data_IF_343738342886
#
_entry.id   IF_343738342886
#
_cell.length_a   1.000
_cell.length_b   1.000
_cell.length_c   1.000
_cell.angle_alpha   90.00
_cell.angle_beta   90.00
_cell.angle_gamma   90.00
#
_symmetry.space_group_name_H-M   'P 1'
#
loop_
_entity.id
_entity.type
_entity.pdbx_description
1 polymer ?
#
# COMPACT_ATOMS: atom_id res chain seq x y z
N UNK A 1 -2.60 -39.48 29.42
CA UNK A 1 -2.53 -38.37 28.46
C UNK A 1 -1.83 -36.99 28.35
N UNK A 2 -1.06 -36.80 27.65
CA UNK A 2 0.14 -35.93 27.60
C UNK A 2 -0.52 -34.72 26.58
N UNK A 3 -1.00 -33.92 27.02
CA UNK A 3 -1.11 -32.54 26.57
C UNK A 3 -0.08 -32.21 25.80
N UNK A 4 -0.61 -32.13 24.33
CA UNK A 4 0.29 -31.80 23.27
C UNK A 4 0.27 -30.01 23.58
N UNK A 5 1.39 -29.59 24.26
CA UNK A 5 1.52 -28.17 24.31
C UNK A 5 1.96 -27.46 22.98
N UNK A 6 0.74 -27.02 22.14
CA UNK A 6 0.90 -26.69 20.69
C UNK A 6 1.82 -25.53 21.10
N UNK A 7 3.13 -25.68 20.58
CA UNK A 7 3.87 -24.55 20.80
C UNK A 7 3.31 -23.08 20.32
N UNK A 8 2.71 -21.98 21.23
CA UNK A 8 1.92 -20.81 20.19
C UNK A 8 2.90 -20.06 19.55
N UNK A 9 4.25 -20.13 19.04
CA UNK A 9 5.37 -20.17 18.26
C UNK A 9 4.50 -20.15 16.70
N UNK A 10 3.39 -20.71 16.55
CA UNK A 10 3.26 -21.68 15.33
C UNK A 10 1.60 -21.45 15.16
N UNK A 11 0.58 -20.97 16.04
CA UNK A 11 -0.12 -20.18 15.04
C UNK A 11 -0.53 -19.58 14.43
N UNK A 12 -1.58 -20.20 13.42
CA UNK A 12 -2.37 -19.29 12.46
C UNK A 12 -3.35 -18.36 12.77
N UNK A 13 -3.71 -18.72 13.89
CA UNK A 13 -4.66 -17.68 14.36
C UNK A 13 -4.03 -16.40 14.49
N UNK A 14 -4.79 -15.20 14.26
CA UNK A 14 -4.32 -13.75 14.23
C UNK A 14 -4.15 -13.45 15.48
N UNK A 15 -5.58 -14.19 16.37
CA UNK A 15 -6.05 -14.06 17.73
C UNK A 15 -5.45 -14.14 18.54
N UNK A 16 -4.70 -15.32 18.56
CA UNK A 16 -3.61 -16.26 19.42
C UNK A 16 -2.91 -15.81 19.19
N UNK A 17 -1.62 -15.35 17.72
CA UNK A 17 -0.52 -14.34 17.80
C UNK A 17 -0.82 -13.02 18.31
N UNK A 18 -2.06 -12.27 18.34
CA UNK A 18 -2.06 -11.07 19.31
C UNK A 18 -1.71 -11.33 20.41
N UNK A 19 -1.94 -12.78 21.14
CA UNK A 19 -2.79 -12.88 22.74
C UNK A 19 -1.18 -13.14 23.09
N UNK A 20 -0.08 -13.49 22.18
CA UNK A 20 1.16 -14.27 22.38
C UNK A 20 2.22 -12.71 22.22
N UNK A 21 2.29 -11.49 21.31
CA UNK A 21 2.72 -10.73 21.19
C UNK A 21 2.43 -9.83 22.43
N UNK A 22 1.36 -9.76 22.53
CA UNK A 22 0.59 -8.56 24.02
C UNK A 22 1.26 -9.09 25.22
N UNK A 23 1.37 -10.71 25.34
CA UNK A 23 2.16 -10.78 26.58
C UNK A 23 3.70 -10.74 26.35
N UNK A 24 4.52 -10.35 25.44
CA UNK A 24 5.69 -10.44 25.11
C UNK A 24 6.14 -8.60 25.81
N UNK A 25 5.02 -7.69 25.09
CA UNK A 25 5.06 -6.18 25.05
C UNK A 25 4.16 -5.92 26.16
N UNK A 26 4.08 -6.55 27.41
CA UNK A 26 3.08 -5.91 27.97
C UNK A 26 1.73 -5.19 27.72
N UNK A 27 1.27 -5.67 26.40
CA UNK A 27 0.07 -4.82 26.05
C UNK A 27 -1.29 -5.54 26.56
N UNK A 28 -2.34 -5.21 26.95
CA UNK A 28 -3.46 -6.00 27.13
C UNK A 28 -4.02 -5.85 25.70
N UNK A 29 -4.44 -7.36 25.25
CA UNK A 29 -4.86 -8.20 24.34
C UNK A 29 -6.75 -8.42 24.61
N UNK A 30 -7.24 -8.76 25.65
CA UNK A 30 -8.01 -9.21 25.96
C UNK A 30 -9.53 -8.91 25.63
N UNK A 31 -9.76 -7.63 25.18
CA UNK A 31 -10.60 -6.44 24.96
C UNK A 31 -10.43 -6.14 23.30
N UNK A 32 -9.60 -6.67 22.54
CA UNK A 32 -9.19 -6.58 21.23
C UNK A 32 -10.19 -7.04 20.15
N UNK A 33 -10.47 -5.65 19.60
CA UNK A 33 -11.91 -5.59 18.72
C UNK A 33 -10.96 -5.76 17.16
N UNK A 34 -11.80 -6.48 16.14
CA UNK A 34 -11.35 -6.67 15.19
C UNK A 34 -12.04 -5.27 14.26
N UNK A 35 -10.78 -4.69 13.53
CA UNK A 35 -10.80 -3.46 12.77
C UNK A 35 -10.86 -4.00 11.18
N UNK A 36 -10.12 -4.82 10.84
CA UNK A 36 -10.02 -5.71 9.97
C UNK A 36 -9.48 -6.25 9.51
N UNK A 37 -9.38 -7.56 8.56
CA UNK A 37 -9.11 -8.85 8.07
C UNK A 37 -8.90 -8.32 6.83
N UNK A 38 -7.45 -8.74 6.87
CA UNK A 38 -6.53 -8.58 4.79
C UNK A 38 -5.46 -9.39 5.33
N UNK A 39 -4.53 -9.20 4.37
CA UNK A 39 -3.17 -9.36 4.20
C UNK A 39 -2.19 -9.06 5.59
N UNK A 40 -3.01 -8.23 6.63
CA UNK A 40 -2.26 -7.85 7.48
C UNK A 40 -3.99 -7.87 8.39
N UNK A 41 -3.61 -8.39 9.86
CA UNK A 41 -4.66 -8.26 10.58
C UNK A 41 -4.83 -6.91 11.97
N UNK A 42 -5.71 -6.11 11.40
CA UNK A 42 -5.77 -4.99 12.88
C UNK A 42 -6.75 -4.98 13.68
N UNK A 43 -6.32 -5.13 14.82
CA UNK A 43 -7.10 -5.05 15.92
C UNK A 43 -7.06 -3.74 17.11
N UNK A 44 -8.20 -3.16 17.26
CA UNK A 44 -8.49 -1.93 18.52
C UNK A 44 -7.96 -2.81 19.86
N UNK A 45 -7.66 -2.00 20.32
CA UNK A 45 -6.54 -1.99 21.75
C UNK A 45 -7.57 -1.10 22.71
N UNK A 46 -7.84 -1.70 24.05
CA UNK A 46 -7.93 -0.54 25.04
C UNK A 46 -6.33 0.49 25.52
N UNK A 47 -6.79 1.95 25.49
CA UNK A 47 -5.60 2.52 26.07
C UNK A 47 -5.13 3.79 24.46
N UNK A 48 -6.38 3.33 23.00
CA UNK A 48 -5.97 4.41 22.03
C UNK A 48 -4.21 3.85 20.79
N UNK A 49 -4.74 2.09 21.28
CA UNK A 49 -3.71 1.56 20.65
C UNK A 49 -4.33 0.85 19.95
N UNK A 50 -4.07 0.52 18.35
CA UNK A 50 -4.08 -0.80 17.23
C UNK A 50 -3.17 -1.28 16.85
N UNK A 51 -3.16 -2.21 17.11
CA UNK A 51 -2.04 -3.74 16.95
C UNK A 51 -1.97 -4.26 15.73
N UNK A 52 -1.67 -4.53 15.02
CA UNK A 52 -1.37 -4.99 13.20
C UNK A 52 -0.40 -5.92 13.37
N UNK A 53 -1.14 -6.94 13.34
CA UNK A 53 -0.69 -8.64 12.86
C UNK A 53 -0.22 -8.75 11.61
N UNK A 54 1.16 -8.93 11.28
CA UNK A 54 1.45 -9.18 9.73
C UNK A 54 1.51 -10.69 9.51
N UNK A 55 2.08 -11.22 8.08
CA UNK A 55 1.19 -12.42 7.61
C UNK A 55 3.08 -13.01 8.15
N UNK A 56 3.31 -14.25 7.83
CA UNK A 56 4.62 -14.89 8.22
C UNK A 56 5.54 -14.10 7.48
N UNK A 57 7.06 -14.29 7.69
CA UNK A 57 8.21 -13.71 7.32
C UNK A 57 7.89 -11.95 6.89
N UNK A 58 7.27 -11.30 6.93
CA UNK A 58 7.41 -10.40 6.85
C UNK A 58 7.73 -8.89 7.66
N UNK A 59 8.76 -9.84 8.69
CA UNK A 59 9.49 -8.96 9.64
C UNK A 59 10.07 -7.60 9.14
N UNK A 60 10.89 -7.65 7.88
CA UNK A 60 11.43 -6.48 7.06
C UNK A 60 10.47 -5.64 6.96
N UNK A 61 9.19 -5.91 6.55
CA UNK A 61 8.47 -4.94 5.96
C UNK A 61 7.97 -3.83 6.87
N UNK A 62 7.44 -5.38 8.45
CA UNK A 62 6.98 -4.60 9.56
C UNK A 62 8.26 -3.71 10.10
N UNK A 63 9.82 -3.68 10.30
CA UNK A 63 10.87 -3.03 10.46
C UNK A 63 10.53 -1.68 9.79
N UNK A 64 10.19 -1.42 8.59
CA UNK A 64 10.77 -0.45 7.16
C UNK A 64 9.69 0.40 8.26
N UNK A 65 8.18 -0.17 8.10
CA UNK A 65 7.00 0.87 8.38
C UNK A 65 7.34 1.68 9.86
N UNK A 66 7.47 0.77 10.63
CA UNK A 66 8.15 1.58 11.74
C UNK A 66 9.40 2.32 12.06
N UNK A 67 10.31 2.67 11.14
CA UNK A 67 11.41 3.37 10.68
C UNK A 67 11.07 4.16 9.96
N UNK A 68 10.04 4.35 9.05
CA UNK A 68 9.33 5.09 8.21
C UNK A 68 7.99 6.12 8.89
N UNK A 69 7.66 5.69 9.67
CA UNK A 69 6.99 6.04 10.63
C UNK A 69 8.06 7.10 11.48
N UNK A 70 8.81 6.76 12.66
CA UNK A 70 9.88 7.57 13.24
C UNK A 70 9.87 8.83 12.56
N UNK A 71 10.93 8.36 11.62
CA UNK A 71 11.59 9.34 10.60
C UNK A 71 10.69 10.68 9.78
N UNK A 72 9.31 10.43 9.33
CA UNK A 72 8.31 10.88 8.42
C UNK A 72 7.75 12.22 9.49
N UNK A 73 7.89 11.23 11.07
CA UNK A 73 7.01 12.15 11.94
C UNK A 73 8.43 13.24 12.77
N UNK A 74 9.65 12.93 13.06
CA UNK A 74 10.58 13.67 13.02
C UNK A 74 10.99 14.59 12.06
N UNK A 75 10.72 14.31 10.72
CA UNK A 75 10.45 15.61 9.58
C UNK A 75 9.48 16.33 9.49
N UNK A 76 8.82 15.98 10.23
CA UNK A 76 7.19 16.91 10.49
C UNK A 76 5.90 16.92 9.55
N UNK A 77 6.30 15.41 8.74
CA UNK A 77 4.95 14.82 7.89
C UNK A 77 3.94 14.53 9.05
N UNK A 78 2.79 14.63 9.02
CA UNK A 78 2.00 13.95 9.72
C UNK A 78 1.37 12.07 9.15
N UNK A 79 1.73 11.41 10.39
CA UNK A 79 2.00 9.88 9.71
C UNK A 79 1.26 9.24 10.91
N UNK A 80 0.96 7.78 10.29
CA UNK A 80 0.60 6.61 11.74
C UNK A 80 1.53 6.73 12.58
N UNK A 81 1.46 6.68 13.89
CA UNK A 81 2.18 6.55 14.71
C UNK A 81 2.94 5.31 15.18
N UNK A 82 4.05 4.83 14.91
CA UNK A 82 4.35 3.98 15.71
C UNK A 82 4.44 4.18 17.20
N UNK A 83 4.33 3.32 18.37
CA UNK A 83 4.61 3.44 19.87
C UNK A 83 5.76 3.58 19.64
N UNK A 84 5.99 4.27 20.66
CA UNK A 84 7.75 4.33 20.76
C UNK A 84 7.92 3.84 22.46
N UNK A 85 7.10 3.12 23.38
CA UNK A 85 7.22 2.91 24.37
C UNK A 85 7.57 1.41 24.68
N UNK A 86 7.55 0.86 23.64
CA UNK A 86 6.97 -0.88 22.82
C UNK A 86 8.34 -1.21 22.11
N UNK A 87 9.43 -1.99 22.96
CA UNK A 87 10.28 -2.51 21.86
C UNK A 87 9.40 -3.17 20.54
N UNK A 88 9.48 -3.10 19.12
CA UNK A 88 8.92 -3.41 18.09
C UNK A 88 9.42 -3.23 17.17
N UNK A 89 9.16 -4.40 15.87
CA UNK A 89 8.29 -5.44 16.04
C UNK A 89 8.48 -6.71 17.04
N UNK A 90 7.34 -7.09 17.76
CA UNK A 90 7.02 -8.00 18.25
C UNK A 90 6.93 -9.42 17.98
N UNK A 91 7.66 -10.49 17.68
CA UNK A 91 7.74 -11.44 17.03
C UNK A 91 6.89 -12.35 17.78
N UNK A 92 6.16 -13.41 17.00
CA UNK A 92 5.08 -14.32 17.28
C UNK A 92 5.96 -15.86 16.15
N UNK A 93 7.08 -16.09 16.33
CA UNK A 93 7.45 -17.50 15.19
C UNK A 93 7.98 -16.17 14.33
N UNK A 94 7.41 -16.20 13.15
CA UNK A 94 7.86 -15.53 11.85
C UNK A 94 7.01 -14.62 11.57
N UNK A 95 5.92 -14.49 12.24
CA UNK A 95 5.13 -12.93 12.33
C UNK A 95 4.80 -11.80 12.88
N UNK A 96 5.38 -10.63 12.78
CA UNK A 96 5.37 -9.42 13.32
C UNK A 96 4.39 -9.00 13.67
N UNK A 97 4.31 -8.54 14.93
CA UNK A 97 2.66 -7.73 15.79
C UNK A 97 3.74 -6.24 16.08
N UNK A 98 3.14 -5.21 15.12
CA UNK A 98 3.73 -3.80 15.61
C UNK A 98 2.28 -2.91 16.26
N UNK A 99 3.18 -1.99 16.69
CA UNK A 99 1.61 -1.35 17.51
C UNK A 99 1.84 -0.11 17.38
N UNK A 100 0.61 0.81 17.02
CA UNK A 100 0.30 1.90 16.61
C UNK A 100 -0.47 3.09 17.62
N UNK A 101 -0.40 4.02 17.27
CA UNK A 101 -1.24 5.19 18.21
C UNK A 101 -2.72 5.06 17.28
N UNK A 102 -3.81 5.06 18.34
CA UNK A 102 -4.91 4.62 17.46
C UNK A 102 -5.83 6.36 16.69
N UNK A 103 -5.92 6.51 15.34
CA UNK A 103 -6.07 7.25 15.04
C UNK A 103 -7.65 7.76 15.89
N UNK A 104 -7.83 8.98 15.49
CA UNK A 104 -9.49 9.60 15.44
C UNK A 104 -10.33 9.46 14.66
N UNK A 105 -11.33 9.62 14.89
CA UNK A 105 -12.05 9.86 13.88
C UNK A 105 -12.22 10.24 12.38
N UNK A 106 -12.26 9.94 11.86
CA UNK A 106 -11.34 10.61 10.15
C UNK A 106 -12.35 10.06 8.98
N UNK A 107 -12.05 10.82 8.13
CA UNK A 107 -12.33 10.95 6.47
C UNK A 107 -11.12 10.62 5.18
N UNK A 108 -11.35 10.25 4.42
CA UNK A 108 -10.44 10.20 3.37
C UNK A 108 -10.37 11.67 2.76
N UNK A 109 -8.41 11.90 2.27
CA UNK A 109 -8.34 13.02 1.52
C UNK A 109 -9.33 13.41 0.59
N UNK A 110 -9.25 14.17 0.57
CA UNK A 110 -9.59 14.96 -0.78
C UNK A 110 -8.06 14.94 -2.20
N UNK A 111 -8.31 15.10 -3.40
CA UNK A 111 -7.01 14.90 -4.14
C UNK A 111 -6.16 16.13 -3.48
N UNK A 112 -6.60 17.57 -3.46
CA UNK A 112 -5.89 18.61 -3.50
C UNK A 112 -4.71 18.09 -1.83
N UNK A 113 -5.59 17.63 -0.79
CA UNK A 113 -4.79 17.22 0.25
C UNK A 113 -3.73 16.63 -0.08
N UNK A 114 -4.09 14.93 -0.54
CA UNK A 114 -3.25 14.23 -1.17
C UNK A 114 -1.69 14.91 -1.71
N UNK A 115 -1.94 16.06 -2.61
CA UNK A 115 -1.18 16.63 -3.90
C UNK A 115 -0.37 17.44 -2.68
N UNK A 116 -0.43 18.31 -1.62
CA UNK A 116 -0.01 18.67 -1.03
C UNK A 116 0.52 18.25 0.16
N UNK A 117 0.31 16.70 0.83
CA UNK A 117 1.08 15.80 1.46
C UNK A 117 2.40 15.18 1.04
N UNK A 118 1.98 14.91 -0.74
CA UNK A 118 2.70 14.41 -1.68
C UNK A 118 3.76 15.48 -1.91
N UNK A 119 3.65 16.68 -2.05
CA UNK A 119 5.09 17.90 -2.12
C UNK A 119 5.69 17.46 -1.11
N UNK A 120 5.21 18.23 0.32
CA UNK A 120 5.45 18.25 1.41
C UNK A 120 6.52 16.78 1.60
N UNK A 121 6.21 15.77 1.46
CA UNK A 121 6.91 13.96 1.63
C UNK A 121 8.28 14.32 0.27
N UNK A 122 8.18 15.08 -1.15
CA UNK A 122 9.07 14.67 -1.81
C UNK A 122 10.23 15.72 -1.88
N UNK A 123 9.65 16.70 -0.79
CA UNK A 123 10.80 18.12 -0.42
C UNK A 123 12.41 17.87 0.69
N UNK A 124 11.55 16.30 1.43
CA UNK A 124 12.37 16.10 2.08
C UNK A 124 13.50 15.66 1.54
N UNK A 125 15.06 16.03 2.23
CA UNK A 125 16.36 15.52 1.33
C UNK A 125 15.99 13.86 1.89
N UNK A 126 16.69 12.80 1.62
CA UNK A 126 17.18 11.51 1.40
C UNK A 126 17.92 11.16 3.10
N UNK A 127 17.09 10.45 3.90
CA UNK A 127 17.90 10.46 5.23
C UNK A 127 19.56 9.05 4.98
N UNK A 128 20.40 9.47 5.44
CA UNK A 128 21.43 8.34 5.52
C UNK A 128 20.77 7.18 6.46
N UNK A 129 19.93 7.96 7.49
CA UNK A 129 19.66 7.13 8.19
C UNK A 129 17.94 7.31 8.73
N UNK A 130 17.00 6.53 8.45
CA UNK A 130 17.26 5.13 8.19
C UNK A 130 17.60 4.66 6.95
N UNK A 131 18.13 3.59 6.33
CA UNK A 131 17.95 3.40 4.63
C UNK A 131 16.85 3.02 4.38
N UNK A 132 16.42 3.59 3.16
CA UNK A 132 15.21 3.07 2.55
C UNK A 132 15.58 2.38 1.15
N UNK A 133 14.60 1.40 0.74
CA UNK A 133 15.13 -0.03 -0.23
C UNK A 133 14.29 1.15 -1.35
N UNK A 134 15.31 0.70 -2.68
CA UNK A 134 14.62 1.15 -4.15
C UNK A 134 13.27 0.83 -4.12
N UNK A 135 11.94 1.24 -4.61
CA UNK A 135 10.90 0.77 -4.99
C UNK A 135 11.13 -0.03 -6.51
N UNK A 136 10.61 -1.31 -6.22
CA UNK A 136 10.48 -1.94 -7.65
C UNK A 136 9.26 -1.68 -8.01
N UNK A 137 8.59 -1.31 -8.87
CA UNK A 137 7.01 -1.52 -9.52
C UNK A 137 6.48 -2.85 -9.81
N UNK A 138 7.54 -3.57 -9.83
CA UNK A 138 7.24 -5.01 -10.05
C UNK A 138 7.27 -6.07 -9.58
N UNK A 139 7.99 -5.59 -8.53
CA UNK A 139 7.78 -6.57 -7.09
C UNK A 139 6.98 -7.44 -7.25
N UNK A 140 7.18 -8.62 -6.77
CA UNK A 140 5.79 -9.93 -6.65
C UNK A 140 4.93 -9.53 -8.04
N UNK A 141 5.01 -9.12 -8.98
CA UNK A 141 3.65 -8.97 -10.11
C UNK A 141 3.94 -10.46 -10.61
N UNK A 142 5.43 -10.92 -10.81
CA UNK A 142 5.50 -12.15 -11.66
C UNK A 142 4.38 -13.65 -11.03
N UNK A 143 5.22 -13.52 -9.74
CA UNK A 143 4.40 -14.80 -8.61
C UNK A 143 2.94 -14.66 -8.57
N UNK A 144 2.44 -13.13 -8.08
CA UNK A 144 1.17 -12.80 -8.26
C UNK A 144 0.12 -13.57 -10.10
N UNK A 145 1.01 -12.97 -10.71
CA UNK A 145 0.41 -13.83 -11.95
C UNK A 145 0.32 -15.29 -12.56
N UNK A 146 1.68 -15.84 -11.83
CA UNK A 146 1.86 -17.54 -11.60
C UNK A 146 1.50 -17.82 -11.23
N UNK A 147 0.80 -17.47 -9.89
CA UNK A 147 0.23 -18.40 -8.89
C UNK A 147 -1.41 -18.03 -9.40
N UNK A 148 -1.99 -17.44 -9.96
CA UNK A 148 -3.20 -17.39 -10.45
C UNK A 148 -4.17 -17.92 -11.36
N UNK A 149 -4.35 -18.76 -10.73
CA UNK A 149 -5.19 -20.22 -11.37
C UNK A 149 -6.67 -19.81 -11.77
N UNK A 150 -6.92 -18.72 -11.45
CA UNK A 150 -8.34 -18.32 -12.02
C UNK A 150 -8.46 -17.68 -13.50
N UNK A 151 -7.51 -17.49 -14.23
CA UNK A 151 -7.34 -17.26 -15.62
C UNK A 151 -6.79 -18.69 -16.26
N UNK A 152 -6.99 -18.66 -17.52
CA UNK A 152 -6.71 -19.16 -18.88
C UNK A 152 -5.08 -19.19 -18.44
N UNK A 153 -4.22 -20.34 -19.13
CA UNK A 153 -2.88 -20.32 -19.22
C UNK A 153 -2.52 -19.46 -20.36
N UNK A 154 -3.50 -19.03 -21.09
CA UNK A 154 -2.86 -17.79 -22.47
C UNK A 154 -2.98 -16.98 -21.68
N UNK A 155 -4.09 -15.99 -21.09
CA UNK A 155 -4.14 -14.87 -20.87
C UNK A 155 -2.72 -14.65 -19.46
N UNK A 156 -2.16 -15.75 -18.37
CA UNK A 156 -1.33 -15.70 -17.94
C UNK A 156 -0.20 -15.44 -18.46
N UNK A 157 0.11 -15.97 -19.58
CA UNK A 157 1.31 -15.81 -20.24
C UNK A 157 1.39 -14.49 -21.22
N UNK A 158 0.04 -13.79 -21.46
CA UNK A 158 0.26 -12.28 -22.12
C UNK A 158 0.13 -11.55 -21.30
N UNK A 159 -0.28 -11.78 -19.49
CA UNK A 159 0.07 -10.74 -18.74
C UNK A 159 1.50 -10.88 -17.99
N UNK A 160 2.36 -11.92 -18.34
CA UNK A 160 3.90 -12.18 -18.36
C UNK A 160 4.46 -11.29 -19.56
N UNK A 161 4.28 -11.55 -20.51
CA UNK A 161 4.77 -10.56 -21.88
C UNK A 161 4.42 -9.31 -21.47
N UNK A 162 3.40 -8.67 -21.45
CA UNK A 162 3.13 -7.66 -20.79
C UNK A 162 4.07 -6.69 -19.69
N UNK A 163 4.15 -7.62 -18.83
CA UNK A 163 5.04 -7.42 -17.45
C UNK A 163 6.92 -7.09 -17.70
N UNK A 164 7.23 -8.30 -18.78
CA UNK A 164 8.26 -8.05 -19.30
C UNK A 164 8.66 -6.75 -20.22
N UNK A 165 7.38 -6.05 -21.29
CA UNK A 165 7.67 -5.86 -22.06
C UNK A 165 8.11 -3.68 -21.45
N UNK A 166 6.89 -4.01 -19.94
CA UNK A 166 6.83 -2.69 -19.39
C UNK A 166 7.93 -2.31 -18.48
N UNK A 167 8.49 -4.01 -18.31
CA UNK A 167 9.87 -3.67 -17.47
C UNK A 167 11.09 -2.95 -18.10
N UNK A 168 11.21 -3.32 -19.48
CA UNK A 168 12.06 -2.81 -20.33
C UNK A 168 11.81 -1.32 -20.64
N UNK A 169 10.23 -1.12 -20.99
CA UNK A 169 10.34 0.49 -21.41
C UNK A 169 10.51 0.96 -19.79
N UNK A 170 10.12 0.73 -18.99
CA UNK A 170 10.41 1.36 -17.53
C UNK A 170 11.89 1.47 -17.15
N UNK A 171 12.78 0.92 -17.55
CA UNK A 171 14.30 0.72 -17.08
C UNK A 171 15.13 1.75 -18.38
N UNK A 172 13.85 2.18 -19.82
CA UNK A 172 14.48 3.43 -20.31
C UNK A 172 13.91 4.62 -20.32
N UNK A 173 12.98 4.85 -19.45
CA UNK A 173 12.35 5.99 -18.93
C UNK A 173 13.12 7.42 -18.02
N UNK A 174 13.39 8.14 -18.81
CA UNK A 174 14.14 9.25 -17.96
C UNK A 174 12.98 9.92 -16.98
N UNK A 175 12.70 9.70 -15.42
CA UNK A 175 12.03 10.55 -14.80
C UNK A 175 12.30 12.40 -14.95
N UNK A 176 11.18 13.21 -15.14
CA UNK A 176 10.68 14.39 -14.58
C UNK A 176 11.61 15.02 -13.72
N UNK A 177 10.87 14.46 -12.87
CA UNK A 177 11.43 14.75 -10.96
C UNK A 177 12.32 13.84 -10.20
N UNK A 178 12.92 14.70 -9.50
CA UNK A 178 14.15 14.54 -8.97
C UNK A 178 13.76 12.87 -8.01
N UNK A 179 14.60 11.62 -7.77
CA UNK A 179 14.64 10.85 -6.87
C UNK A 179 14.35 11.10 -5.21
N UNK A 180 13.54 10.60 -4.59
CA UNK A 180 13.63 11.11 -3.56
C UNK A 180 12.88 10.07 -2.72
N UNK A 181 12.47 10.06 -1.21
CA UNK A 181 11.86 9.21 -0.60
C UNK A 181 10.30 8.87 -0.71
N UNK A 182 9.62 8.19 -1.00
CA UNK A 182 7.89 8.38 -1.99
C UNK A 182 7.54 7.14 -0.84
N UNK A 183 6.00 7.26 -0.99
CA UNK A 183 5.37 6.10 -0.23
C UNK A 183 5.00 5.05 -1.14
N UNK A 184 5.19 5.24 -1.89
CA UNK A 184 5.18 3.57 -3.26
C UNK A 184 4.19 3.16 -3.19
N UNK A 185 2.89 3.66 -2.60
CA UNK A 185 1.52 3.39 -2.79
C UNK A 185 0.41 4.47 -2.42
N UNK A 186 0.82 5.71 -2.72
CA UNK A 186 -0.56 6.83 -2.69
C UNK A 186 -1.44 7.11 -3.23
N UNK A 187 -2.31 7.11 -2.66
CA UNK A 187 -3.55 7.00 -2.83
C UNK A 187 -4.86 7.46 -1.83
N UNK A 188 -6.21 8.09 -2.45
CA UNK A 188 -6.59 9.19 -0.99
C UNK A 188 -6.84 8.08 -0.04
N UNK A 189 -6.91 6.64 -0.45
CA UNK A 189 -7.26 5.80 1.03
C UNK A 189 -6.08 5.71 2.09
N UNK A 190 -4.80 6.34 1.82
CA UNK A 190 -3.66 5.88 2.53
C UNK A 190 -3.45 7.08 2.89
N UNK A 191 -4.01 7.92 2.76
CA UNK A 191 -4.24 9.53 3.37
C UNK A 191 -6.04 10.10 3.97
N UNK A 192 -5.67 10.02 5.50
CA UNK A 192 -6.80 10.47 6.27
C UNK A 192 -6.80 11.59 7.09
N UNK A 193 -7.76 12.19 6.97
CA UNK A 193 -8.23 13.87 7.90
C UNK A 193 -9.27 13.68 9.24
N UNK A 194 -8.34 14.01 10.31
CA UNK A 194 -9.16 13.70 11.70
C UNK A 194 -10.80 14.77 11.27
N UNK A 195 -11.96 14.51 11.77
CA UNK A 195 -13.17 14.90 11.71
C UNK A 195 -13.14 16.13 12.36
N UNK A 196 -12.38 16.00 13.28
CA UNK A 196 -12.49 17.00 14.32
C UNK A 196 -11.28 18.11 13.82
N UNK A 197 -11.06 18.22 12.84
CA UNK A 197 -9.60 19.07 12.40
C UNK A 197 -8.19 18.71 12.51
N UNK A 198 -7.20 18.91 11.84
CA UNK A 198 -5.88 18.43 12.03
C UNK A 198 -5.07 18.18 10.72
N UNK A 199 -4.20 18.20 10.59
CA UNK A 199 -3.31 17.40 9.32
C UNK A 199 -3.89 16.57 9.04
N UNK A 200 -3.49 16.24 7.56
CA UNK A 200 -3.82 14.89 6.87
C UNK A 200 -2.88 13.91 7.37
N UNK A 201 -3.13 12.95 7.76
CA UNK A 201 -2.23 11.76 8.41
C UNK A 201 -1.95 10.18 7.25
N UNK A 202 -0.86 10.17 6.92
CA UNK A 202 -0.35 9.17 5.87
C UNK A 202 -0.31 7.75 6.75
N UNK A 203 -0.68 7.42 5.93
CA UNK A 203 -1.00 5.65 6.50
C UNK A 203 -0.18 4.47 5.60
N UNK A 204 -0.56 3.12 5.79
CA UNK A 204 0.03 2.19 5.02
C UNK A 204 1.41 2.37 4.26
N UNK A 205 2.44 1.97 5.09
CA UNK A 205 4.05 2.61 5.08
C UNK A 205 4.79 1.42 4.85
N UNK A 206 4.16 0.68 3.56
CA UNK A 206 4.67 -0.80 3.75
C UNK A 206 5.84 -0.69 2.55
N UNK A 207 5.33 0.60 1.63
CA UNK A 207 6.23 0.52 0.44
C UNK A 207 6.98 1.72 0.56
N UNK A 208 6.87 2.24 1.67
CA UNK A 208 7.81 3.55 1.91
C UNK A 208 9.54 3.05 1.01
N UNK A 209 9.95 4.06 0.30
CA UNK A 209 11.19 3.77 -0.26
C UNK A 209 12.32 4.85 -0.97
N UNK A 210 13.18 4.82 -2.23
CA UNK A 210 13.63 5.69 -2.46
C UNK A 210 13.11 5.03 -4.42
N UNK A 211 12.32 6.04 -4.73
CA UNK A 211 12.04 6.19 -5.95
C UNK A 211 11.70 7.43 -6.89
N UNK A 212 11.22 7.11 -8.23
CA UNK A 212 10.78 8.48 -9.17
C UNK A 212 9.86 8.99 -8.11
N UNK A 213 9.37 10.25 -8.40
CA UNK A 213 8.10 11.48 -7.18
C UNK A 213 6.82 10.85 -8.49
N UNK A 214 7.10 10.44 -9.55
CA UNK A 214 5.92 10.03 -10.29
C UNK A 214 5.22 9.24 -9.87
N UNK A 215 5.70 7.88 -9.03
CA UNK A 215 5.23 6.86 -8.98
C UNK A 215 4.23 7.03 -8.08
N UNK A 216 4.60 8.26 -6.95
CA UNK A 216 3.52 8.57 -6.28
C UNK A 216 2.30 9.07 -7.02
N UNK A 217 2.57 9.83 -7.86
CA UNK A 217 1.26 10.87 -8.51
C UNK A 217 0.25 9.82 -9.53
N UNK A 218 1.08 8.61 -9.69
CA UNK A 218 0.06 7.64 -11.38
C UNK A 218 -0.73 7.39 -10.69
N UNK A 219 -1.49 7.09 -9.62
CA UNK A 219 -2.33 6.91 -9.33
C UNK A 219 -3.73 7.27 -8.77
N UNK A 220 -3.63 8.51 -8.65
CA UNK A 220 -4.51 9.60 -8.92
C UNK A 220 -4.40 10.06 -10.10
N UNK A 221 -3.43 9.92 -11.24
CA UNK A 221 -3.61 10.39 -12.88
C UNK A 221 -4.49 9.24 -13.53
N UNK A 222 -3.97 8.15 -13.29
CA UNK A 222 -4.91 6.68 -13.73
C UNK A 222 -6.49 7.31 -13.20
N UNK A 223 -6.88 7.22 -12.08
CA UNK A 223 -8.25 7.57 -11.47
C UNK A 223 -9.02 8.60 -12.21
N UNK A 224 -8.20 9.27 -12.61
CA UNK A 224 -8.47 10.75 -13.82
C UNK A 224 -8.56 9.76 -15.09
N UNK A 225 -8.09 9.54 -16.05
CA UNK A 225 -8.04 9.56 -16.88
C UNK A 225 -8.38 8.58 -17.54
N UNK A 226 -8.30 7.00 -17.11
CA UNK A 226 -8.58 6.22 -17.09
C UNK A 226 -10.15 5.02 -16.75
N UNK A 227 -10.46 5.64 -15.44
CA UNK A 227 -11.59 5.35 -14.55
C UNK A 227 -12.31 6.40 -14.88
N UNK A 228 -12.38 8.31 -14.91
CA UNK A 228 -12.83 8.89 -14.43
C UNK A 228 -13.64 9.34 -12.91
N UNK A 229 -12.84 8.31 -12.48
CA UNK A 229 -13.28 7.96 -10.90
C UNK A 229 -13.01 9.82 -9.96
N UNK A 230 -12.45 10.59 -10.82
CA UNK A 230 -12.48 12.13 -10.25
C UNK A 230 -12.26 13.22 -10.99
N UNK A 231 -13.01 14.18 -10.69
CA UNK A 231 -13.95 15.40 -11.82
C UNK A 231 -12.30 15.76 -12.50
N UNK A 232 -12.36 16.35 -13.31
CA UNK A 232 -11.16 16.83 -14.40
C UNK A 232 -10.91 18.29 -12.99
N UNK A 233 -11.56 18.73 -12.23
CA UNK A 233 -11.23 20.07 -11.26
C UNK A 233 -10.83 19.75 -9.93
N UNK A 234 -11.06 17.85 -9.59
CA UNK A 234 -10.32 17.67 -8.26
C UNK A 234 -8.63 17.01 -8.55
N UNK A 235 -8.90 16.68 -10.28
CA UNK A 235 -7.41 16.42 -10.62
C UNK A 235 -6.82 17.70 -10.52
N UNK A 236 -7.18 18.94 -11.45
CA UNK A 236 -6.04 20.03 -11.45
C UNK A 236 -5.56 20.82 -9.54
N UNK A 237 -6.75 20.13 -9.07
CA UNK A 237 -6.50 21.02 -7.36
C UNK A 237 -5.74 19.90 -7.17
N UNK A 238 -5.42 18.49 -7.59
CA UNK A 238 -3.83 18.28 -6.77
C UNK A 238 -2.97 18.10 -7.69
N UNK A 239 -2.84 18.36 -8.68
CA UNK A 239 -1.77 19.45 -9.35
C UNK A 239 -1.59 20.99 -8.86
N UNK A 240 -2.27 21.34 -8.66
CA UNK A 240 -2.12 22.43 -8.00
C UNK A 240 -1.43 23.31 -6.32
N UNK A 241 -1.80 21.80 -5.71
CA UNK A 241 -1.56 21.33 -4.29
C UNK A 241 -0.31 20.76 -4.85
N UNK A 242 0.19 19.91 -5.21
CA UNK A 242 1.32 18.91 -5.80
C UNK A 242 2.92 20.03 -6.18
N UNK A 243 2.38 21.71 -6.52
CA UNK A 243 3.18 22.05 -7.18
C UNK A 243 2.58 22.43 -8.71
N UNK A 244 2.37 22.37 -9.00
CA UNK A 244 1.66 22.30 -10.78
C UNK A 244 2.15 21.64 -11.75
N UNK A 245 3.01 20.20 -11.21
CA UNK A 245 3.59 19.18 -12.16
C UNK A 245 2.17 18.33 -12.31
N UNK A 246 1.79 18.55 -13.78
CA UNK A 246 0.41 17.40 -14.73
C UNK A 246 1.22 16.43 -15.68
N UNK A 247 1.68 15.20 -14.19
CA UNK A 247 2.42 13.88 -14.91
C UNK A 247 1.41 13.45 -16.11
N UNK A 248 0.29 13.64 -16.25
CA UNK A 248 -0.85 13.32 -17.82
C UNK A 248 -0.04 13.44 -19.33
N UNK A 249 0.79 14.86 -18.62
CA UNK A 249 1.97 15.59 -20.10
C UNK A 249 3.60 15.13 -19.93
N UNK A 250 3.74 14.30 -19.26
CA UNK A 250 5.17 13.52 -19.30
C UNK A 250 5.12 12.06 -20.27
N UNK A 251 6.11 12.19 -21.00
CA UNK A 251 5.78 10.85 -22.01
C UNK A 251 6.10 9.86 -21.38
N UNK A 252 6.83 9.52 -20.35
CA UNK A 252 6.30 8.18 -19.47
C UNK A 252 5.25 7.80 -18.86
N UNK A 253 4.20 8.84 -18.48
CA UNK A 253 2.96 8.49 -17.93
C UNK A 253 2.34 6.96 -18.77
N UNK A 254 2.17 6.84 -19.68
CA UNK A 254 1.05 5.54 -20.26
C UNK A 254 1.87 4.45 -19.73
N UNK A 255 3.35 4.60 -19.55
CA UNK A 255 4.15 3.37 -19.78
C UNK A 255 3.69 2.80 -17.46
N UNK A 256 3.98 3.88 -17.05
CA UNK A 256 3.52 3.85 -15.72
C UNK A 256 1.99 3.80 -15.36
N UNK A 257 1.75 4.39 -15.69
CA UNK A 257 -0.02 4.27 -15.63
C UNK A 257 -0.59 2.71 -15.95
N UNK A 258 0.16 1.95 -17.11
CA UNK A 258 0.02 0.47 -17.48
C UNK A 258 0.60 -0.23 -16.23
N UNK A 259 1.63 0.18 -16.17
CA UNK A 259 2.56 -0.45 -15.10
C UNK A 259 1.46 -0.68 -13.52
N UNK A 260 0.81 0.23 -13.29
CA UNK A 260 -0.19 0.86 -12.10
C UNK A 260 -1.75 -0.31 -12.15
N UNK A 261 -2.01 -0.19 -13.44
CA UNK A 261 -3.06 -0.83 -13.93
C UNK A 261 -3.09 -2.51 -13.49
N UNK A 262 -1.71 -3.15 -14.30
CA UNK A 262 -1.24 -4.39 -14.21
C UNK A 262 -0.96 -4.55 -12.73
N UNK A 263 -0.88 -3.90 -12.00
CA UNK A 263 -0.36 -4.53 -10.32
C UNK A 263 -1.82 -4.55 -9.69
N UNK A 264 -2.60 -3.67 -10.22
CA UNK A 264 -4.01 -3.50 -9.56
C UNK A 264 -4.96 -5.13 -10.12
N UNK A 265 -4.41 -5.43 -11.46
CA UNK A 265 -5.02 -6.71 -12.23
C UNK A 265 -4.12 -7.88 -11.24
N UNK A 266 -3.38 -7.31 -10.86
CA UNK A 266 -2.50 -8.86 -10.09
C UNK A 266 -2.86 -8.89 -9.03
N UNK A 267 -3.12 -7.86 -8.41
CA UNK A 267 -3.64 -7.92 -6.90
C UNK A 267 -4.98 -8.51 -6.95
N UNK A 268 -6.08 -8.03 -7.29
CA UNK A 268 -7.64 -8.83 -7.74
C UNK A 268 -7.18 -10.59 -8.09
N UNK A 269 -6.50 -10.74 -9.24
CA UNK A 269 -5.99 -12.45 -9.55
C UNK A 269 -5.26 -13.18 -8.03
N UNK A 270 -4.82 -12.37 -7.45
CA UNK A 270 -4.24 -13.75 -6.20
C UNK A 270 -5.73 -13.55 -4.87
N UNK A 271 -6.82 -12.94 -5.25
CA UNK A 271 -8.16 -13.15 -4.43
C UNK A 271 -9.04 -13.96 -5.26
N UNK A 272 -8.82 -14.44 -6.34
CA UNK A 272 -9.65 -14.64 -7.61
C UNK A 272 -10.01 -16.10 -7.25
N UNK A 273 -8.68 -17.10 -7.38
CA UNK A 273 -9.30 -18.17 -6.54
C UNK A 273 -10.22 -18.73 -5.87
N UNK A 274 -10.14 -17.92 -4.59
CA UNK A 274 -11.44 -18.08 -3.65
C UNK A 274 -12.83 -17.05 -3.74
N UNK A 275 -12.50 -16.50 -4.46
CA UNK A 275 -13.93 -15.36 -4.72
C UNK A 275 -14.30 -14.96 -6.27
N UNK A 276 -15.46 -15.47 -6.73
CA UNK A 276 -15.75 -15.86 -8.22
C UNK A 276 -16.03 -14.20 -8.43
N UNK A 277 -16.60 -13.38 -7.76
CA UNK A 277 -16.79 -11.90 -8.61
C UNK A 277 -15.58 -11.23 -8.84
N UNK A 278 -14.10 -11.40 -7.95
CA UNK A 278 -12.66 -11.23 -8.36
C UNK A 278 -12.20 -11.94 -9.44
N UNK A 279 -13.00 -12.93 -9.94
CA UNK A 279 -12.17 -14.14 -11.20
C UNK A 279 -12.84 -13.51 -12.57
N UNK A 280 -14.54 -12.88 -12.51
CA UNK A 280 -15.16 -12.39 -13.25
C UNK A 280 -14.08 -11.44 -13.19
N UNK A 281 -13.90 -10.08 -12.34
CA UNK A 281 -13.67 -8.81 -12.44
C UNK A 281 -11.90 -8.93 -13.07
N UNK A 282 -11.26 -9.72 -12.85
CA UNK A 282 -9.86 -10.15 -13.20
C UNK A 282 -9.91 -10.43 -15.10
N UNK A 283 -11.24 -11.04 -15.40
CA UNK A 283 -11.08 -11.35 -16.91
C UNK A 283 -11.40 -10.34 -17.54
N UNK A 284 -12.43 -8.95 -16.40
CA UNK A 284 -12.87 -8.02 -16.92
C UNK A 284 -11.53 -6.84 -17.49
N UNK A 285 -10.67 -7.05 -16.64
CA UNK A 285 -9.84 -5.98 -16.44
C UNK A 285 -8.19 -6.29 -17.53
N UNK A 286 -8.31 -8.12 -17.82
CA UNK A 286 -7.41 -8.29 -19.12
C UNK A 286 -7.78 -7.57 -20.48
N UNK A 287 -9.10 -7.81 -20.62
CA UNK A 287 -9.78 -7.36 -21.39
C UNK A 287 -9.48 -5.74 -21.90
N UNK A 288 -9.85 -5.03 -20.83
CA UNK A 288 -9.39 -3.93 -20.37
C UNK A 288 -7.95 -3.35 -20.70
N UNK A 289 -7.09 -4.24 -20.48
CA UNK A 289 -5.43 -4.37 -20.68
C UNK A 289 -5.30 -4.32 -22.30
N UNK A 290 -5.76 -5.37 -22.71
CA UNK A 290 -5.63 -5.58 -24.27
C UNK A 290 -6.36 -4.45 -25.33
N UNK A 291 -6.96 -3.47 -24.11
CA UNK A 291 -7.75 -2.48 -25.41
C UNK A 291 -9.16 -3.25 -25.94
N UNK A 292 -9.85 -4.08 -25.63
CA UNK A 292 -11.29 -4.77 -26.01
C UNK A 292 -12.14 -3.85 -25.32
N UNK A 293 -11.87 -3.13 -24.41
CA UNK A 293 -12.65 -2.18 -23.35
C UNK A 293 -12.60 -0.51 -23.02
N UNK A 294 -13.25 -0.05 -24.21
CA UNK A 294 -13.51 1.57 -24.31
C UNK A 294 -12.93 2.05 -23.06
N UNK A 295 -11.94 3.32 -22.59
CA UNK A 295 -12.16 4.27 -21.47
C UNK A 295 -13.21 4.52 -21.78
N UNK A 296 -13.89 5.46 -20.00
CA UNK A 296 -12.99 5.02 -19.22
C UNK A 296 -13.47 3.87 -18.45
N UNK A 297 -12.84 2.93 -17.86
CA UNK A 297 -13.21 1.63 -16.97
C UNK A 297 -13.54 1.56 -16.03
N UNK A 298 -14.77 0.88 -15.67
CA UNK A 298 -15.55 0.03 -14.19
C UNK A 298 -14.72 -1.16 -13.83
N UNK A 299 -13.53 -0.72 -13.10
CA UNK A 299 -13.19 -1.68 -11.79
C UNK A 299 -13.85 -2.00 -10.56
N UNK A 300 -14.47 -2.84 -9.91
CA UNK A 300 -14.37 -3.44 -8.63
C UNK A 300 -13.70 -3.28 -7.55
N UNK A 301 -13.52 -2.65 -6.40
CA UNK A 301 -12.49 -3.12 -5.67
C UNK A 301 -12.84 -4.41 -5.13
N UNK A 302 -11.82 -4.71 -3.91
CA UNK A 302 -11.74 -6.62 -3.36
C UNK A 302 -10.96 -6.02 -2.43
#
# INVERSE_FOLDING_TARGET
MSDVDTDPLLSRDPREVLAAAGRKACVATAEATLIRDGANVLYQLTGGVVARVGPPGSQLVADRQIRASRWLADAGIPVVRALDTIDQPTLVGDRPVTWWVQLPEHRHATPAELGAVLARLHALDVPESPSFPTVDPFEGLRDSIDSGTALPDEDRAWLRDLAQRLRMEYMTLVPELAWCVIHGDAWQGNLVVPVEGGAPVLLDLDHVGLGPREWDLISLAVDYTDFARITTSDYQDFVDAYGGYDMTTWSGYRTLATIRELRWTAFVLGKATANPKAAQQVRHRVACLRGEVERPWSWSAF
#
